data_IF_882110472960
#
_entry.id   IF_882110472960
#
_cell.length_a   1.000
_cell.length_b   1.000
_cell.length_c   1.000
_cell.angle_alpha   90.00
_cell.angle_beta   90.00
_cell.angle_gamma   90.00
#
_symmetry.space_group_name_H-M   'P 1'
#
loop_
_entity.id
_entity.type
_entity.pdbx_description
1 polymer ?
#
# COMPACT_ATOMS: atom_id res chain seq x y z
N UNK A 1 54.27 20.10 19.57
CA UNK A 1 54.44 19.07 19.96
C UNK A 1 55.90 18.14 19.42
N UNK A 2 55.50 18.62 17.96
CA UNK A 2 56.60 17.22 16.99
C UNK A 2 57.81 17.62 17.00
N UNK A 3 57.85 19.09 17.07
CA UNK A 3 59.34 19.83 17.10
C UNK A 3 59.79 20.27 18.55
N UNK A 4 59.70 19.56 18.90
CA UNK A 4 60.56 19.51 20.37
C UNK A 4 61.01 18.04 20.30
N UNK A 5 60.88 16.83 19.48
CA UNK A 5 61.16 15.23 20.10
C UNK A 5 62.13 15.00 18.43
N UNK A 6 62.51 16.03 18.01
CA UNK A 6 63.70 15.58 16.97
C UNK A 6 64.77 16.76 16.76
N UNK A 7 65.50 16.34 18.08
CA UNK A 7 66.41 17.29 18.10
C UNK A 7 67.64 16.54 17.96
N UNK A 8 68.71 16.63 17.22
CA UNK A 8 70.14 16.03 17.12
C UNK A 8 70.33 15.29 18.49
N UNK A 9 70.48 15.47 19.48
CA UNK A 9 70.62 15.04 20.48
C UNK A 9 70.08 14.02 20.86
N UNK A 10 68.64 14.20 20.50
CA UNK A 10 67.67 12.95 20.72
C UNK A 10 68.04 11.79 20.25
N UNK A 11 68.18 12.17 18.53
CA UNK A 11 68.37 11.11 17.49
C UNK A 11 70.35 10.50 18.06
N UNK A 12 70.56 11.09 18.28
CA UNK A 12 71.88 10.53 18.84
C UNK A 12 71.93 9.38 20.06
N UNK A 13 71.22 9.94 21.08
CA UNK A 13 71.17 9.15 22.09
C UNK A 13 69.59 8.21 22.15
N UNK A 14 69.16 7.52 20.66
CA UNK A 14 68.20 7.22 20.20
C UNK A 14 69.23 6.23 19.45
N UNK A 15 69.71 6.36 18.92
CA UNK A 15 71.31 5.72 18.27
C UNK A 15 72.08 4.51 19.08
N UNK A 16 72.35 5.61 20.41
CA UNK A 16 73.43 4.38 21.00
C UNK A 16 72.07 4.07 21.80
N UNK A 17 71.23 4.24 22.17
CA UNK A 17 70.11 3.07 22.79
C UNK A 17 70.13 1.53 22.22
N UNK A 18 70.04 2.06 21.10
CA UNK A 18 69.59 0.77 20.12
C UNK A 18 70.91 0.03 19.87
N UNK A 19 72.15 0.44 20.37
CA UNK A 19 73.72 0.01 19.84
C UNK A 19 73.89 0.23 18.53
N UNK A 20 73.33 1.25 17.66
CA UNK A 20 73.67 1.30 15.73
C UNK A 20 75.09 2.60 16.23
N UNK A 21 75.43 3.03 17.31
CA UNK A 21 76.55 4.26 17.36
C UNK A 21 76.51 4.84 18.59
N UNK A 22 78.51 4.56 18.97
CA UNK A 22 78.78 3.33 18.52
C UNK A 22 78.46 2.26 18.49
N UNK A 23 78.72 0.82 17.41
CA UNK A 23 78.29 -0.06 16.89
C UNK A 23 78.69 -0.99 18.02
N UNK A 24 77.41 -1.56 18.68
CA UNK A 24 77.55 -2.25 19.77
C UNK A 24 76.57 -3.72 19.54
N UNK A 25 77.45 -4.91 19.33
CA UNK A 25 75.98 -6.02 18.88
C UNK A 25 76.10 -6.43 19.99
N UNK A 26 75.80 -6.40 20.78
CA UNK A 26 75.09 -6.40 22.17
C UNK A 26 74.19 -6.12 22.46
N UNK A 27 74.09 -5.29 22.62
CA UNK A 27 72.92 -4.04 22.62
C UNK A 27 72.01 -4.51 21.55
N UNK A 28 72.64 -4.13 20.41
CA UNK A 28 71.68 -4.62 19.44
C UNK A 28 70.82 -5.75 19.09
N UNK A 29 71.46 -6.98 19.58
CA UNK A 29 71.02 -8.17 19.48
C UNK A 29 69.80 -8.73 20.73
N UNK A 30 70.42 -7.31 22.04
CA UNK A 30 69.06 -7.59 22.95
C UNK A 30 67.95 -6.58 23.05
N UNK A 31 67.73 -5.73 22.18
CA UNK A 31 66.64 -4.96 21.66
C UNK A 31 66.32 -5.93 20.22
N UNK A 32 66.95 -6.66 19.95
CA UNK A 32 66.40 -7.45 18.41
C UNK A 32 65.60 -8.44 19.28
N UNK A 33 66.02 -9.25 20.75
CA UNK A 33 65.44 -10.15 21.12
C UNK A 33 63.83 -9.59 21.33
N UNK A 34 64.05 -8.78 22.23
CA UNK A 34 63.19 -7.75 22.74
C UNK A 34 61.86 -7.54 21.94
N UNK A 35 62.10 -7.15 20.63
CA UNK A 35 61.45 -6.73 19.73
C UNK A 35 60.99 -8.21 18.70
N UNK A 36 61.71 -8.98 18.74
CA UNK A 36 61.26 -10.43 18.58
C UNK A 36 60.66 -11.24 19.21
N UNK A 37 60.44 -11.16 19.96
CA UNK A 37 59.25 -11.75 20.96
C UNK A 37 57.95 -11.60 20.01
N UNK A 38 57.82 -13.33 19.11
CA UNK A 38 56.43 -13.18 18.28
C UNK A 38 55.33 -12.86 19.18
N UNK A 39 54.44 -11.96 19.14
CA UNK A 39 53.66 -11.53 19.85
C UNK A 39 52.81 -12.99 19.27
N UNK A 40 52.24 -13.40 19.92
CA UNK A 40 51.53 -14.71 20.03
C UNK A 40 50.24 -14.21 18.93
N UNK A 41 49.90 -14.70 17.74
CA UNK A 41 49.21 -14.35 16.31
C UNK A 41 47.92 -14.65 17.59
N UNK A 42 46.80 -13.66 17.87
CA UNK A 42 45.49 -13.56 17.89
C UNK A 42 45.13 -14.26 16.65
N UNK A 43 45.08 -15.35 16.52
CA UNK A 43 44.09 -15.95 15.22
C UNK A 43 42.90 -14.76 15.24
N UNK A 44 43.06 -14.44 13.19
CA UNK A 44 41.80 -13.42 13.53
C UNK A 44 40.53 -14.91 13.66
N UNK A 45 39.90 -14.56 14.67
CA UNK A 45 39.01 -15.17 14.12
C UNK A 45 38.00 -14.88 13.57
N UNK A 46 38.01 -15.09 12.18
CA UNK A 46 37.22 -15.42 11.21
C UNK A 46 35.43 -15.01 11.18
N UNK A 47 35.16 -13.91 11.45
CA UNK A 47 33.53 -13.69 12.07
C UNK A 47 32.77 -14.52 11.35
N UNK A 48 32.56 -15.83 12.45
CA UNK A 48 31.42 -16.77 11.88
C UNK A 48 30.38 -16.15 11.37
N UNK A 49 29.83 -16.65 10.18
CA UNK A 49 28.93 -16.18 9.26
C UNK A 49 27.74 -15.80 10.43
N UNK A 50 27.31 -14.46 9.85
CA UNK A 50 26.40 -13.78 10.52
C UNK A 50 25.13 -14.19 10.61
N UNK A 51 24.98 -14.71 9.19
CA UNK A 51 23.68 -15.27 8.76
C UNK A 51 23.90 -16.93 8.01
N UNK A 52 22.88 -17.81 8.51
CA UNK A 52 23.08 -18.85 8.19
C UNK A 52 22.46 -18.91 6.44
N UNK A 53 23.55 -19.58 5.71
CA UNK A 53 22.66 -19.54 4.05
C UNK A 53 21.47 -20.28 4.17
N UNK A 54 20.77 -19.46 3.46
CA UNK A 54 18.71 -19.81 3.66
C UNK A 54 19.25 -21.48 2.74
N UNK A 55 18.51 -21.98 2.91
CA UNK A 55 18.05 -23.70 2.65
C UNK A 55 16.38 -23.61 2.44
N UNK A 56 15.70 -23.17 2.66
CA UNK A 56 14.00 -22.70 2.51
C UNK A 56 13.90 -21.65 1.58
N UNK A 57 13.08 -21.64 0.51
CA UNK A 57 11.92 -20.43 -0.02
C UNK A 57 12.25 -19.74 1.01
N UNK A 58 11.30 -20.40 1.99
CA UNK A 58 10.60 -18.74 2.90
C UNK A 58 11.99 -18.87 3.72
N UNK A 59 13.39 -18.84 3.97
CA UNK A 59 14.54 -18.45 4.49
C UNK A 59 14.87 -17.53 3.70
N UNK A 60 15.01 -17.33 2.65
CA UNK A 60 15.57 -16.34 1.46
C UNK A 60 14.30 -15.40 1.21
N UNK A 61 12.99 -15.43 2.11
CA UNK A 61 12.15 -14.24 1.97
C UNK A 61 12.50 -13.57 3.24
N UNK A 62 12.76 -14.39 4.26
CA UNK A 62 12.89 -13.60 5.75
C UNK A 62 14.15 -12.80 5.59
N UNK A 63 15.18 -13.57 5.14
CA UNK A 63 16.54 -12.72 5.14
C UNK A 63 16.16 -11.66 3.87
N UNK A 64 15.31 -11.57 2.56
CA UNK A 64 15.21 -10.72 2.20
C UNK A 64 14.58 -9.01 3.03
N UNK A 65 13.65 -10.09 3.58
CA UNK A 65 12.95 -8.55 4.25
C UNK A 65 13.86 -7.92 5.67
N UNK A 66 14.73 -8.76 5.99
CA UNK A 66 15.58 -8.11 6.73
C UNK A 66 16.76 -7.24 6.57
N UNK A 67 16.69 -7.39 5.53
CA UNK A 67 18.18 -6.75 4.62
C UNK A 67 17.55 -5.71 3.77
N UNK A 68 16.00 -5.39 3.32
CA UNK A 68 15.26 -4.42 3.13
C UNK A 68 15.10 -3.58 4.52
N UNK A 69 15.25 -4.02 5.84
CA UNK A 69 14.87 -2.61 6.43
C UNK A 69 16.45 -2.47 6.59
N UNK A 70 17.37 -3.14 6.24
CA UNK A 70 18.76 -2.43 7.32
C UNK A 70 19.60 -1.79 5.61
N UNK A 71 18.98 -1.74 5.11
CA UNK A 71 19.69 -0.83 3.55
C UNK A 71 20.37 0.22 4.05
N UNK A 72 22.22 0.15 4.26
CA UNK A 72 22.96 1.00 5.13
C UNK A 72 22.59 2.47 4.51
N UNK A 73 22.45 3.52 5.41
CA UNK A 73 22.08 5.17 4.50
C UNK A 73 23.98 5.34 4.17
N UNK A 74 24.68 4.78 5.07
CA UNK A 74 25.94 4.89 4.67
C UNK A 74 26.40 4.61 3.10
N UNK A 75 25.32 3.80 2.29
CA UNK A 75 25.36 3.44 0.56
C UNK A 75 25.69 5.38 0.08
N UNK A 76 26.36 5.06 -0.59
CA UNK A 76 25.81 6.58 -1.81
C UNK A 76 24.80 6.26 -2.86
N UNK A 77 24.15 7.24 -3.49
CA UNK A 77 22.93 7.11 -4.08
C UNK A 77 23.38 5.78 -5.48
N UNK A 78 24.14 5.92 -6.47
CA UNK A 78 24.25 4.89 -7.01
C UNK A 78 23.84 3.38 -6.51
N UNK A 79 25.14 3.44 -5.66
CA UNK A 79 25.16 1.84 -5.12
C UNK A 79 23.62 1.55 -4.18
N UNK A 80 23.35 2.65 -3.47
CA UNK A 80 21.36 2.33 -3.06
C UNK A 80 20.36 1.49 -4.09
N UNK A 81 20.61 3.16 -5.32
CA UNK A 81 19.78 2.31 -6.67
C UNK A 81 20.04 0.81 -6.91
N UNK A 82 20.84 0.72 -7.24
CA UNK A 82 21.81 -0.84 -7.70
C UNK A 82 21.86 -1.43 -6.49
N UNK A 83 21.46 -1.12 -5.62
CA UNK A 83 21.25 -1.98 -4.53
C UNK A 83 18.88 -2.28 -4.40
N UNK A 84 18.49 -1.59 -4.28
CA UNK A 84 17.05 -1.23 -4.50
C UNK A 84 16.82 -2.24 -6.02
N UNK A 85 17.59 -2.16 -6.81
CA UNK A 85 17.11 -2.91 -7.92
C UNK A 85 17.16 -4.29 -8.54
N UNK A 86 18.22 -4.46 -7.34
CA UNK A 86 18.37 -5.94 -6.95
C UNK A 86 17.80 -6.62 -6.06
N UNK A 87 17.40 -6.06 -4.92
CA UNK A 87 16.36 -6.19 -4.07
C UNK A 87 14.72 -6.35 -5.01
N UNK A 88 14.88 -5.53 -5.57
CA UNK A 88 13.51 -5.56 -6.89
C UNK A 88 13.05 -7.11 -7.43
N UNK A 89 14.54 -7.08 -7.89
CA UNK A 89 15.16 -8.71 -9.02
C UNK A 89 14.51 -9.52 -8.30
N UNK A 90 15.53 -9.92 -7.02
CA UNK A 90 15.49 -11.15 -5.83
C UNK A 90 13.59 -11.16 -5.59
N UNK A 91 13.13 -10.30 -5.31
CA UNK A 91 11.90 -10.46 -5.19
C UNK A 91 10.59 -11.31 -6.12
N UNK A 92 10.89 -10.41 -7.39
CA UNK A 92 10.61 -11.02 -8.53
C UNK A 92 10.82 -12.66 -8.38
N UNK A 93 12.20 -12.93 -8.70
CA UNK A 93 12.27 -14.11 -9.06
C UNK A 93 12.60 -14.94 -8.13
N UNK A 94 11.76 -14.61 -6.82
CA UNK A 94 11.11 -15.53 -5.38
C UNK A 94 9.70 -15.90 -5.73
N UNK A 95 8.90 -14.98 -6.20
CA UNK A 95 7.44 -14.96 -6.54
C UNK A 95 7.19 -16.01 -7.65
N UNK A 96 8.24 -16.10 -8.98
CA UNK A 96 8.50 -17.16 -9.90
C UNK A 96 8.92 -18.36 -9.37
N UNK A 97 9.47 -18.42 -8.65
CA UNK A 97 9.87 -19.77 -8.02
C UNK A 97 8.73 -20.42 -7.02
N UNK A 98 8.44 -19.49 -6.39
CA UNK A 98 6.81 -19.85 -5.19
C UNK A 98 5.66 -20.75 -6.39
N UNK A 99 5.86 -20.05 -7.55
CA UNK A 99 4.26 -20.24 -8.61
C UNK A 99 4.65 -21.42 -9.45
N UNK A 100 5.94 -21.96 -9.02
CA UNK A 100 6.37 -22.90 -10.06
C UNK A 100 6.21 -24.33 -9.03
N UNK A 101 6.50 -23.77 -8.01
CA UNK A 101 6.50 -24.92 -6.87
C UNK A 101 5.21 -25.42 -6.57
N UNK A 102 4.67 -24.63 -6.33
CA UNK A 102 2.92 -24.42 -6.59
C UNK A 102 2.04 -25.32 -7.55
N UNK A 103 2.60 -25.04 -8.43
CA UNK A 103 2.36 -25.69 -10.16
C UNK A 103 2.67 -27.22 -9.85
N UNK A 104 4.08 -27.14 -9.91
CA UNK A 104 5.10 -28.51 -9.61
C UNK A 104 3.62 -29.66 -8.55
N UNK A 105 3.71 -28.98 -7.32
CA UNK A 105 2.52 -29.78 -6.57
C UNK A 105 0.84 -29.81 -7.03
N UNK A 106 0.45 -29.21 -8.06
CA UNK A 106 -0.66 -28.93 -8.50
C UNK A 106 -0.70 -30.06 -9.45
N UNK A 107 0.59 -30.48 -10.77
CA UNK A 107 1.28 -31.43 -11.84
C UNK A 107 1.07 -33.00 -10.56
N UNK A 108 2.18 -33.15 -9.74
CA UNK A 108 2.20 -34.18 -8.94
C UNK A 108 1.06 -34.52 -7.90
N UNK A 109 -0.15 -33.69 -7.28
CA UNK A 109 -1.66 -33.97 -7.19
C UNK A 109 -2.48 -34.58 -8.34
N UNK A 110 -2.61 -33.93 -9.42
CA UNK A 110 -3.08 -34.62 -11.21
C UNK A 110 -2.81 -35.69 -11.05
N UNK A 111 -1.28 -35.94 -11.17
CA UNK A 111 -0.73 -37.46 -11.69
C UNK A 111 -0.99 -38.61 -10.64
N UNK A 112 -1.45 -38.23 -9.14
CA UNK A 112 -1.95 -39.31 -8.12
C UNK A 112 -3.01 -39.37 -8.33
N UNK A 113 -3.97 -38.18 -8.64
CA UNK A 113 -5.43 -38.57 -8.53
C UNK A 113 -5.53 -39.40 -10.36
N UNK A 114 -5.09 -39.44 -11.26
CA UNK A 114 -5.23 -39.75 -12.30
C UNK A 114 -5.04 -41.09 -12.15
N UNK A 115 -3.72 -42.01 -11.90
CA UNK A 115 -3.37 -43.04 -11.19
C UNK A 115 -4.40 -43.83 -10.48
N UNK A 116 -5.10 -43.03 -9.33
CA UNK A 116 -6.52 -43.47 -8.58
C UNK A 116 -7.23 -43.77 -9.77
N UNK A 117 -7.79 -42.57 -10.63
CA UNK A 117 -8.63 -42.74 -11.78
C UNK A 117 -8.46 -44.24 -13.17
N UNK A 118 -6.95 -44.41 -13.27
CA UNK A 118 -6.80 -45.36 -14.02
C UNK A 118 -6.78 -46.67 -13.54
N UNK A 119 -6.79 -47.04 -12.60
CA UNK A 119 -7.17 -48.07 -11.73
C UNK A 119 -8.43 -48.83 -11.62
N UNK A 120 -9.33 -48.21 -12.09
CA UNK A 120 -10.85 -48.78 -12.58
C UNK A 120 -11.82 -48.26 -13.71
N UNK A 121 -10.96 -48.41 -14.91
CA UNK A 121 -11.96 -48.50 -16.24
C UNK A 121 -11.94 -49.62 -16.44
N UNK A 122 -12.97 -50.13 -16.34
CA UNK A 122 -13.47 -51.69 -16.67
C UNK A 122 -13.26 -53.34 -16.36
N UNK A 123 -12.54 -53.25 -15.33
CA UNK A 123 -12.71 -54.46 -14.16
C UNK A 123 -13.53 -53.90 -13.13
N UNK A 124 -15.18 -54.67 -13.54
CA UNK A 124 -15.40 -55.52 -11.71
C UNK A 124 -14.73 -55.90 -10.91
N UNK A 125 -14.33 -55.87 -10.19
CA UNK A 125 -13.38 -56.76 -9.14
C UNK A 125 -14.43 -57.66 -9.05
N UNK A 126 -14.06 -58.76 -9.83
CA UNK A 126 -14.63 -60.28 -9.17
C UNK A 126 -13.98 -60.33 -7.68
N UNK A 127 -15.18 -60.49 -6.77
CA UNK A 127 -14.65 -60.89 -5.63
C UNK A 127 -14.81 -60.13 -4.52
N UNK A 128 -15.09 -58.74 -4.81
CA UNK A 128 -15.79 -57.75 -3.75
C UNK A 128 -17.10 -57.73 -3.48
N UNK A 129 -17.61 -58.64 -2.06
CA UNK A 129 -18.31 -58.41 -1.75
C UNK A 129 -19.13 -57.24 -1.25
N UNK A 130 -20.11 -56.86 -2.28
CA UNK A 130 -20.65 -55.21 -1.81
C UNK A 130 -21.75 -56.03 -1.52
N UNK A 131 -21.81 -55.63 0.16
CA UNK A 131 -22.89 -55.91 1.37
C UNK A 131 -24.07 -54.96 0.97
N UNK A 132 -25.08 -55.29 1.03
CA UNK A 132 -26.84 -54.52 0.58
C UNK A 132 -26.68 -53.19 1.78
N UNK A 133 -25.88 -53.09 2.95
CA UNK A 133 -25.80 -51.50 3.30
C UNK A 133 -25.26 -50.41 2.60
N UNK A 134 -23.66 -51.17 2.27
CA UNK A 134 -23.05 -50.42 1.00
C UNK A 134 -23.59 -49.94 0.45
N UNK A 135 -24.43 -50.69 -0.88
CA UNK A 135 -25.29 -50.39 -2.12
C UNK A 135 -25.85 -49.01 -1.51
N UNK A 136 -26.72 -48.98 -0.42
CA UNK A 136 -27.73 -48.06 0.31
C UNK A 136 -27.10 -47.01 0.42
N UNK A 137 -25.55 -46.94 1.36
CA UNK A 137 -25.14 -45.77 1.39
C UNK A 137 -24.30 -45.24 0.44
N UNK A 138 -23.80 -45.81 -0.78
CA UNK A 138 -23.43 -45.17 -2.04
C UNK A 138 -24.43 -44.35 -2.63
N UNK A 139 -25.82 -44.56 -2.60
CA UNK A 139 -26.68 -44.24 -3.20
C UNK A 139 -27.53 -42.51 -2.45
N UNK A 140 -27.19 -42.92 -1.12
CA UNK A 140 -27.50 -42.10 -0.68
C UNK A 140 -26.82 -40.65 -0.45
N UNK A 141 -25.29 -41.22 -0.43
CA UNK A 141 -24.13 -40.23 -0.87
C UNK A 141 -24.13 -39.71 -2.23
N UNK A 142 -24.60 -40.36 -2.98
CA UNK A 142 -25.11 -39.77 -4.84
C UNK A 142 -25.98 -39.09 -4.44
N UNK A 143 -27.26 -39.19 -4.17
CA UNK A 143 -28.28 -38.34 -4.11
C UNK A 143 -28.31 -36.74 -2.95
N UNK A 144 -27.74 -37.39 -1.77
CA UNK A 144 -26.79 -35.57 -1.03
C UNK A 144 -25.83 -34.38 -1.63
N UNK A 145 -24.73 -35.89 -2.66
CA UNK A 145 -23.71 -35.05 -3.65
C UNK A 145 -24.73 -34.34 -4.90
N UNK A 146 -26.02 -34.78 -5.33
CA UNK A 146 -26.98 -34.39 -6.28
C UNK A 146 -27.67 -33.29 -5.61
N UNK A 147 -28.54 -33.01 -4.58
CA UNK A 147 -29.02 -32.21 -4.07
C UNK A 147 -28.61 -31.03 -3.62
N UNK A 148 -27.41 -31.02 -3.25
CA UNK A 148 -25.55 -30.32 -2.72
C UNK A 148 -25.28 -29.49 -4.30
N UNK A 149 -25.31 -30.19 -5.72
CA UNK A 149 -25.22 -29.87 -6.59
C UNK A 149 -26.48 -28.78 -7.55
N UNK A 150 -27.31 -29.18 -6.81
CA UNK A 150 -28.82 -28.25 -7.37
C UNK A 150 -28.55 -27.22 -6.72
N UNK A 151 -28.45 -27.58 -5.28
CA UNK A 151 -29.06 -26.23 -4.41
C UNK A 151 -27.91 -25.07 -4.34
N UNK A 152 -26.15 -25.44 -4.80
CA UNK A 152 -25.24 -24.91 -5.50
C UNK A 152 -25.50 -24.36 -6.63
N UNK A 153 -26.22 -24.76 -7.64
CA UNK A 153 -27.00 -24.24 -8.82
C UNK A 153 -27.66 -22.74 -8.71
N UNK A 154 -28.59 -23.27 -8.11
CA UNK A 154 -29.61 -22.27 -7.69
C UNK A 154 -29.63 -21.14 -7.16
N UNK A 155 -28.67 -21.32 -5.94
CA UNK A 155 -27.59 -20.20 -5.35
C UNK A 155 -26.83 -19.45 -6.48
N UNK A 156 -25.80 -19.90 -6.96
CA UNK A 156 -25.16 -19.13 -7.71
C UNK A 156 -26.14 -18.37 -9.08
N UNK A 157 -27.02 -18.79 -9.40
CA UNK A 157 -28.53 -18.30 -10.34
C UNK A 157 -29.00 -17.16 -9.91
N UNK A 158 -29.17 -17.37 -8.52
CA UNK A 158 -29.28 -16.03 -7.36
C UNK A 158 -28.97 -15.04 -6.97
N UNK A 159 -27.74 -15.57 -6.63
CA UNK A 159 -26.62 -14.38 -6.74
C UNK A 159 -26.44 -13.85 -7.93
N UNK A 160 -26.40 -14.55 -9.03
CA UNK A 160 -26.37 -13.76 -10.63
C UNK A 160 -27.38 -12.63 -10.80
N UNK A 161 -28.48 -12.89 -10.48
CA UNK A 161 -29.40 -12.62 -10.82
C UNK A 161 -29.67 -10.98 -9.90
N UNK A 162 -29.23 -11.21 -8.53
CA UNK A 162 -29.06 -10.33 -7.55
C UNK A 162 -27.79 -8.76 -7.83
N UNK A 163 -26.41 -9.28 -8.28
CA UNK A 163 -25.71 -8.76 -8.99
C UNK A 163 -25.99 -7.92 -10.35
N UNK A 164 -26.82 -8.65 -10.97
CA UNK A 164 -27.41 -7.74 -12.56
C UNK A 164 -28.26 -6.90 -12.44
N UNK A 165 -29.31 -7.19 -11.24
CA UNK A 165 -30.36 -6.29 -10.86
C UNK A 165 -29.56 -4.94 -9.97
N UNK A 166 -28.90 -4.98 -9.35
CA UNK A 166 -27.55 -4.11 -8.51
C UNK A 166 -26.96 -2.58 -9.44
N UNK A 167 -26.61 -3.59 -10.34
CA UNK A 167 -25.64 -2.82 -11.76
C UNK A 167 -26.85 -1.99 -12.63
N UNK A 168 -27.89 -2.96 -12.85
CA UNK A 168 -29.28 -1.83 -13.12
C UNK A 168 -29.14 -0.47 -12.39
N UNK A 169 -29.70 -0.82 -11.38
CA UNK A 169 -29.81 0.15 -10.42
C UNK A 169 -29.00 1.07 -10.06
N UNK A 170 -27.72 0.72 -10.25
CA UNK A 170 -26.82 1.78 -10.35
C UNK A 170 -26.56 2.64 -11.39
N UNK A 171 -26.86 2.46 -12.46
CA UNK A 171 -26.26 2.88 -13.41
C UNK A 171 -27.86 4.08 -13.72
N UNK A 172 -28.75 3.45 -13.25
CA UNK A 172 -30.30 4.17 -13.05
C UNK A 172 -29.73 5.09 -12.36
N UNK A 173 -29.37 4.97 -11.74
CA UNK A 173 -29.50 6.00 -9.96
C UNK A 173 -28.19 6.87 -10.65
N UNK A 174 -26.88 6.75 -11.28
CA UNK A 174 -25.78 7.55 -11.85
C UNK A 174 -26.23 8.09 -12.80
N UNK A 175 -27.61 8.18 -13.64
CA UNK A 175 -28.26 8.63 -14.77
C UNK A 175 -28.86 9.85 -14.55
N UNK A 176 -29.64 9.66 -13.18
CA UNK A 176 -30.56 10.23 -12.28
C UNK A 176 -29.41 11.50 -11.76
N UNK A 177 -28.55 11.36 -11.18
CA UNK A 177 -27.73 12.10 -10.09
C UNK A 177 -26.85 12.71 -11.28
N UNK A 178 -26.50 12.67 -12.65
CA UNK A 178 -26.15 13.04 -13.18
C UNK A 178 -27.08 14.11 -14.10
N UNK A 179 -28.26 13.69 -13.79
CA UNK A 179 -28.92 15.27 -14.59
C UNK A 179 -29.65 15.83 -13.76
N UNK A 180 -29.78 15.37 -12.31
CA UNK A 180 -29.68 16.55 -11.55
C UNK A 180 -28.73 17.55 -11.19
N UNK A 181 -27.36 16.91 -11.19
CA UNK A 181 -26.46 17.55 -11.11
C UNK A 181 -26.38 18.55 -12.07
N UNK A 182 -26.94 18.38 -13.61
CA UNK A 182 -26.63 19.37 -14.19
C UNK A 182 -27.81 20.41 -14.57
N UNK A 183 -28.92 19.85 -13.87
CA UNK A 183 -30.17 21.02 -13.96
C UNK A 183 -29.67 21.92 -13.34
N UNK A 184 -29.02 21.53 -11.50
CA UNK A 184 -29.05 22.01 -10.58
C UNK A 184 -27.18 23.02 -11.35
N UNK A 185 -26.82 23.27 -12.14
CA UNK A 185 -25.28 23.73 -12.79
C UNK A 185 -25.68 24.62 -13.51
N UNK A 186 -27.10 24.15 -14.73
CA UNK A 186 -27.50 25.31 -15.40
C UNK A 186 -28.62 26.48 -14.25
N UNK A 187 -29.21 25.93 -13.73
CA UNK A 187 -29.56 27.04 -12.64
C UNK A 187 -28.89 28.31 -12.17
N UNK A 188 -27.74 27.52 -11.93
CA UNK A 188 -26.57 28.03 -10.68
C UNK A 188 -25.93 29.09 -11.54
N UNK A 189 -25.91 28.66 -13.00
CA UNK A 189 -25.49 29.75 -13.45
C UNK A 189 -26.43 30.73 -14.41
N UNK A 190 -27.27 30.55 -14.69
CA UNK A 190 -28.54 31.38 -14.89
C UNK A 190 -28.60 32.60 -13.90
N UNK A 191 -28.92 32.15 -12.30
CA UNK A 191 -28.33 32.77 -11.83
C UNK A 191 -27.60 33.84 -11.22
N UNK A 192 -26.34 33.52 -11.69
CA UNK A 192 -25.38 34.03 -11.38
C UNK A 192 -25.34 35.25 -12.49
N UNK A 193 -26.07 34.95 -14.00
CA UNK A 193 -26.13 36.02 -15.12
C UNK A 193 -27.23 36.88 -14.70
N UNK A 194 -28.22 36.15 -14.05
CA UNK A 194 -29.83 37.36 -13.51
C UNK A 194 -28.85 38.55 -12.65
N UNK A 195 -27.92 37.76 -11.79
CA UNK A 195 -27.30 38.87 -10.96
C UNK A 195 -26.44 39.57 -11.35
N UNK A 196 -25.61 38.88 -12.54
CA UNK A 196 -25.26 40.40 -13.28
C UNK A 196 -25.77 41.33 -13.92
N UNK A 197 -26.54 41.22 -14.69
CA UNK A 197 -27.80 41.80 -15.25
C UNK A 197 -28.53 42.87 -14.09
N UNK A 198 -29.17 42.42 -13.12
CA UNK A 198 -29.63 43.25 -12.26
C UNK A 198 -28.66 44.13 -11.96
N UNK A 199 -27.46 43.84 -11.31
CA UNK A 199 -26.46 44.96 -11.36
C UNK A 199 -25.67 46.03 -12.27
N UNK A 200 -26.19 45.67 -13.88
CA UNK A 200 -25.76 46.83 -14.93
C UNK A 200 -26.74 47.21 -14.74
N UNK A 201 -28.19 46.84 -15.24
CA UNK A 201 -29.49 47.86 -14.63
C UNK A 201 -29.60 48.57 -13.94
N UNK A 202 -29.10 47.95 -12.47
CA UNK A 202 -28.97 49.18 -10.88
C UNK A 202 -27.56 49.76 -11.29
N UNK A 203 -26.74 49.87 -11.73
CA UNK A 203 -25.68 50.64 -12.29
C UNK A 203 -26.31 52.05 -13.41
N UNK A 204 -26.50 51.83 -14.35
CA UNK A 204 -27.94 52.38 -15.53
C UNK A 204 -28.46 53.39 -15.10
N UNK A 205 -29.49 52.74 -14.22
CA UNK A 205 -30.47 53.67 -13.47
C UNK A 205 -29.69 54.85 -12.52
N UNK A 206 -28.76 54.08 -11.78
CA UNK A 206 -28.00 55.06 -10.83
C UNK A 206 -27.64 56.50 -11.78
N UNK A 207 -27.01 56.07 -13.12
CA UNK A 207 -26.54 57.33 -13.66
C UNK A 207 -27.22 57.65 -14.83
N UNK A 208 -28.43 57.67 -14.56
CA UNK A 208 -29.55 58.23 -15.30
C UNK A 208 -30.37 59.17 -14.24
N UNK A 209 -30.28 58.35 -12.60
CA UNK A 209 -31.19 59.32 -11.86
C UNK A 209 -29.96 60.51 -11.64
N UNK A 210 -28.61 60.65 -12.05
CA UNK A 210 -27.76 60.99 -11.54
C UNK A 210 -27.99 62.34 -12.82
N UNK A 211 -27.70 61.87 -13.38
CA UNK A 211 -28.34 63.10 -15.00
C UNK A 211 -30.06 63.73 -14.63
N UNK A 212 -30.61 63.28 -14.03
CA UNK A 212 -31.93 63.56 -13.67
C UNK A 212 -32.90 63.35 -14.95
N UNK A 213 -32.37 62.21 -15.92
CA UNK A 213 -33.43 62.00 -17.20
C UNK A 213 -34.42 60.57 -16.78
N UNK A 214 -35.30 60.80 -17.53
CA UNK A 214 -36.60 59.55 -17.31
C UNK A 214 -35.94 58.55 -17.34
N UNK A 215 -36.16 57.62 -16.78
CA UNK A 215 -35.85 55.79 -16.52
C UNK A 215 -36.61 55.48 -17.70
N UNK A 216 -35.95 54.47 -18.69
CA UNK A 216 -36.83 54.04 -20.08
C UNK A 216 -37.56 52.94 -19.33
N UNK A 217 -39.06 52.46 -19.54
CA UNK A 217 -39.37 51.41 -19.34
C UNK A 217 -38.61 49.83 -19.46
N UNK A 218 -37.73 49.59 -20.15
CA UNK A 218 -36.90 48.01 -19.82
C UNK A 218 -35.82 48.13 -19.00
N UNK A 219 -35.89 49.39 -18.15
CA UNK A 219 -34.93 49.22 -16.91
C UNK A 219 -35.83 49.19 -15.63
N UNK A 220 -37.16 49.20 -16.02
CA UNK A 220 -38.40 49.58 -14.61
C UNK A 220 -38.41 48.04 -13.54
N UNK A 221 -38.39 46.84 -14.41
CA UNK A 221 -38.76 45.86 -13.54
C UNK A 221 -37.45 45.39 -13.23
N UNK A 222 -37.14 44.41 -12.13
CA UNK A 222 -36.36 44.35 -11.49
C UNK A 222 -35.82 42.68 -12.14
N UNK A 223 -34.34 42.47 -12.54
CA UNK A 223 -34.16 41.03 -12.96
C UNK A 223 -35.07 40.06 -11.98
N UNK A 224 -35.47 38.98 -12.17
CA UNK A 224 -36.10 38.05 -11.11
C UNK A 224 -34.55 36.80 -11.31
N UNK A 225 -33.82 36.71 -10.13
CA UNK A 225 -32.94 35.49 -10.30
C UNK A 225 -33.72 34.07 -10.19
N UNK A 226 -33.49 33.02 -11.01
CA UNK A 226 -33.96 31.87 -11.22
C UNK A 226 -33.17 30.54 -9.89
N UNK A 227 -32.48 31.34 -9.16
CA UNK A 227 -32.09 30.58 -8.02
C UNK A 227 -32.64 30.91 -6.73
N UNK A 228 -32.94 31.98 -6.77
CA UNK A 228 -34.19 32.41 -5.18
C UNK A 228 -35.20 31.89 -5.49
N UNK A 229 -35.42 31.30 -4.55
CA UNK A 229 -36.61 30.26 -4.19
C UNK A 229 -37.82 31.26 -4.43
N UNK A 230 -38.93 31.79 -4.95
CA UNK A 230 -39.96 32.67 -5.69
C UNK A 230 -40.51 31.97 -3.66
N UNK A 231 -40.22 33.82 -3.70
CA UNK A 231 -40.51 34.41 -1.66
C UNK A 231 -42.22 33.77 -1.75
N UNK A 232 -42.19 32.59 -1.17
CA UNK A 232 -43.95 32.23 -0.76
C UNK A 232 -44.04 33.18 0.05
N UNK A 233 -45.10 34.28 -0.21
CA UNK A 233 -45.93 34.99 0.08
C UNK A 233 -46.97 34.73 0.97
N UNK A 234 -46.26 34.06 2.64
CA UNK A 234 -46.56 33.90 4.18
C UNK A 234 -46.13 34.71 4.60
N UNK A 235 -46.49 36.16 4.86
CA UNK A 235 -46.71 36.94 6.28
C UNK A 235 -46.82 36.19 6.97
N UNK A 236 -45.69 35.55 8.17
CA UNK A 236 -46.16 35.84 9.32
C UNK A 236 -45.07 36.63 10.28
N UNK A 237 -45.42 37.80 10.09
CA UNK A 237 -44.58 38.73 10.76
C UNK A 237 -45.04 37.88 12.92
N UNK A 238 -43.57 37.55 13.32
CA UNK A 238 -43.84 37.82 14.57
C UNK A 238 -42.36 38.26 15.01
N UNK A 239 -41.99 39.36 15.70
CA UNK A 239 -40.71 39.86 16.27
C UNK A 239 -40.32 39.44 17.62
N UNK A 240 -38.80 39.10 17.14
CA UNK A 240 -37.80 38.73 18.80
C UNK A 240 -37.20 37.69 18.22
N UNK A 241 -35.83 37.64 17.96
CA UNK A 241 -34.38 38.66 18.80
C UNK A 241 -34.00 37.57 19.50
N UNK A 242 -32.48 38.27 19.92
CA UNK A 242 -31.61 37.48 20.83
C UNK A 242 -30.85 36.58 19.85
N UNK A 243 -29.86 36.94 19.53
CA UNK A 243 -28.41 35.71 19.37
C UNK A 243 -28.01 34.53 20.56
N UNK A 244 -27.40 33.57 20.33
CA UNK A 244 -26.39 32.89 21.40
C UNK A 244 -26.04 32.09 20.45
N UNK A 245 -24.45 31.99 20.50
CA UNK A 245 -23.69 30.82 20.06
C UNK A 245 -24.22 29.75 20.88
N UNK A 246 -24.19 28.16 20.17
CA UNK A 246 -23.83 27.16 21.36
C UNK A 246 -23.34 26.16 20.85
N UNK A 247 -21.50 26.09 21.06
CA UNK A 247 -20.85 24.52 21.08
C UNK A 247 -21.42 23.87 21.84
N UNK A 248 -21.83 22.54 21.39
CA UNK A 248 -22.02 21.34 21.68
C UNK A 248 -21.07 20.56 21.06
N UNK A 249 -20.11 20.28 21.55
CA UNK A 249 -19.64 18.62 21.44
C UNK A 249 -20.53 17.54 21.70
N UNK A 250 -20.26 16.44 21.24
CA UNK A 250 -21.27 15.42 21.17
C UNK A 250 -20.25 14.35 21.19
N UNK A 251 -19.87 14.30 22.17
CA UNK A 251 -18.85 12.51 22.72
C UNK A 251 -20.25 11.95 23.18
N UNK A 252 -20.88 10.72 22.91
CA UNK A 252 -21.54 9.70 22.95
C UNK A 252 -20.98 8.38 22.37
N UNK A 253 -20.18 7.51 23.11
CA UNK A 253 -20.71 6.38 24.09
C UNK A 253 -20.38 5.33 23.06
N UNK A 254 -19.70 4.07 23.46
CA UNK A 254 -19.51 2.88 23.56
C UNK A 254 -20.85 2.46 23.39
N UNK A 255 -21.51 1.37 23.60
CA UNK A 255 -22.45 0.36 23.97
C UNK A 255 -21.43 -0.78 23.74
N UNK A 256 -21.66 -1.05 24.79
CA UNK A 256 -21.17 -2.52 25.51
C UNK A 256 -21.81 -3.87 24.19
#
# INVERSE_FOLDING_TARGET
>A
MRERTFKDSTIQSAFQKAGIWPISCNTALDKLRTYSQPTKPTTPTLPRAITPIPSTLQGVEQGLQQWKERVPQAFSSPSRQSYGNWLTGTERVLATSQLQELDLQAVRQQVKNSKKKQGGRGRLQYGGELRASDAYEIQAQKAELQAQKLAATEARKLSQAQHRAQKVAATEARKLSQARNRARNQLKQAGIKARKQEQARKKSLAQLTELGLPIPPELEDPITDPEAEPESQYESASEGGSGRGSESGNEEVMIL
#
